data_IF_979446667074
#
_entry.id   IF_979446667074
#
_cell.length_a   1.000
_cell.length_b   1.000
_cell.length_c   1.000
_cell.angle_alpha   90.00
_cell.angle_beta   90.00
_cell.angle_gamma   90.00
#
_symmetry.space_group_name_H-M   'P 1'
#
loop_
_entity.id
_entity.type
_entity.pdbx_description
1 polymer ?
#
# COMPACT_ATOMS: atom_id res chain seq x y z
N UNK A 1 -20.24 6.95 5.93
CA UNK A 1 -19.30 7.18 5.15
C UNK A 1 -19.25 8.16 4.46
N UNK A 2 -18.41 8.84 4.06
CA UNK A 2 -19.01 9.76 2.37
C UNK A 2 -18.92 9.50 0.99
N UNK A 3 -19.89 10.08 0.66
CA UNK A 3 -19.71 9.08 -0.80
C UNK A 3 -18.14 9.19 -1.64
N UNK A 4 -17.47 10.16 -1.47
CA UNK A 4 -16.32 10.30 -1.37
C UNK A 4 -15.22 9.36 -1.13
N UNK A 5 -15.33 9.46 0.09
CA UNK A 5 -14.55 7.72 0.45
C UNK A 5 -14.59 6.86 -0.03
N UNK A 6 -16.21 6.18 -0.37
CA UNK A 6 -16.44 5.10 -1.02
C UNK A 6 -16.15 5.51 -2.87
N UNK A 7 -16.13 6.19 -3.19
CA UNK A 7 -15.33 6.84 -4.54
C UNK A 7 -13.94 6.63 -4.59
N UNK A 8 -13.02 7.38 -3.35
CA UNK A 8 -11.78 6.88 -3.22
C UNK A 8 -11.05 5.23 -3.24
N UNK A 9 -12.44 4.86 -2.42
CA UNK A 9 -12.10 3.32 -2.34
C UNK A 9 -12.47 2.42 -3.53
N UNK A 10 -13.47 2.55 -4.05
CA UNK A 10 -13.64 2.27 -4.98
C UNK A 10 -12.44 2.31 -5.90
N UNK A 11 -11.95 3.15 -6.43
CA UNK A 11 -10.30 3.48 -7.25
C UNK A 11 -9.04 2.81 -6.69
N UNK A 12 -9.02 2.41 -5.36
CA UNK A 12 -7.93 1.35 -4.93
C UNK A 12 -8.86 0.38 -5.03
N UNK A 13 -9.68 -0.24 -5.12
CA UNK A 13 -10.27 -1.22 -5.42
C UNK A 13 -9.60 -1.89 -6.69
N UNK A 14 -10.29 -1.09 -7.84
CA UNK A 14 -9.60 -1.05 -9.22
C UNK A 14 -8.18 -1.09 -9.32
N UNK A 15 -7.55 -0.66 -8.72
CA UNK A 15 -5.95 -0.10 -8.68
C UNK A 15 -5.08 -1.81 -8.44
N UNK A 16 -5.73 -2.32 -7.19
CA UNK A 16 -5.34 -3.37 -6.59
C UNK A 16 -6.04 -4.82 -7.59
N UNK A 17 -6.84 -4.92 -7.76
CA UNK A 17 -7.89 -5.58 -9.10
C UNK A 17 -6.73 -6.24 -9.94
N UNK A 18 -6.10 -5.01 -10.63
CA UNK A 18 -5.55 -4.65 -11.62
C UNK A 18 -4.02 -5.97 -10.95
N UNK A 19 -3.86 -5.14 -10.07
CA UNK A 19 -2.72 -5.62 -9.42
C UNK A 19 -2.48 -7.53 -9.43
N UNK A 20 -3.33 -8.14 -8.77
CA UNK A 20 -3.30 -9.20 -8.34
C UNK A 20 -3.87 -9.57 -9.17
N UNK A 21 -4.87 -9.85 -9.65
CA UNK A 21 -5.41 -10.47 -10.59
C UNK A 21 -4.42 -10.95 -12.16
N UNK A 22 -3.50 -9.93 -12.32
CA UNK A 22 -2.92 -10.08 -13.32
C UNK A 22 -1.62 -11.40 -12.80
N UNK A 23 -1.30 -11.70 -11.36
CA UNK A 23 -0.18 -13.06 -11.23
C UNK A 23 -0.94 -13.98 -11.93
N UNK A 24 -2.55 -14.16 -11.32
CA UNK A 24 -3.18 -15.66 -11.42
C UNK A 24 -3.46 -15.72 -13.14
N UNK A 25 -3.30 -14.49 -13.42
CA UNK A 25 -3.47 -14.35 -15.89
C UNK A 25 -1.70 -14.25 -16.19
N UNK A 26 -1.31 -14.68 -15.42
CA UNK A 26 0.14 -14.90 -16.34
C UNK A 26 -0.14 -16.17 -17.14
N UNK A 27 -0.47 -17.69 -16.69
CA UNK A 27 -0.17 -18.52 -17.84
C UNK A 27 -1.27 -18.71 -18.95
N UNK A 28 -2.87 -18.12 -18.58
CA UNK A 28 -3.14 -17.79 -19.85
C UNK A 28 -2.76 -16.33 -20.91
N UNK A 29 -2.35 -15.04 -20.38
CA UNK A 29 -1.66 -14.62 -21.14
C UNK A 29 -0.42 -14.88 -21.96
N UNK A 30 0.14 -16.20 -21.40
CA UNK A 30 1.75 -16.47 -22.09
C UNK A 30 1.24 -17.07 -22.93
N UNK A 31 0.11 -18.29 -23.30
CA UNK A 31 -0.15 -18.74 -24.09
C UNK A 31 -1.38 -18.32 -25.14
N UNK A 32 -1.90 -16.98 -24.76
CA UNK A 32 -2.61 -16.20 -25.57
C UNK A 32 -2.16 -15.42 -26.66
N UNK A 33 -0.88 -14.78 -26.30
CA UNK A 33 0.47 -13.89 -26.42
C UNK A 33 1.19 -14.43 -27.15
N UNK A 34 1.76 -16.14 -26.91
CA UNK A 34 2.88 -16.83 -27.47
C UNK A 34 4.30 -16.35 -27.13
N UNK A 35 3.82 -15.98 -25.48
CA UNK A 35 5.25 -15.24 -24.97
C UNK A 35 5.55 -16.65 -23.92
N UNK A 36 6.84 -16.35 -23.52
CA UNK A 36 7.05 -16.95 -22.52
C UNK A 36 6.61 -16.88 -21.10
N UNK A 37 6.51 -17.79 -20.11
CA UNK A 37 5.93 -17.31 -18.63
C UNK A 37 6.50 -16.25 -18.11
N UNK A 38 7.84 -16.11 -18.18
CA UNK A 38 9.20 -15.46 -17.95
C UNK A 38 8.86 -13.98 -18.45
N UNK A 39 9.06 -13.74 -19.07
CA UNK A 39 8.49 -12.53 -20.07
C UNK A 39 7.07 -11.80 -19.76
N UNK A 40 6.00 -12.87 -19.35
CA UNK A 40 4.71 -12.34 -18.70
C UNK A 40 4.65 -11.74 -17.46
N UNK A 41 5.51 -12.73 -16.67
CA UNK A 41 5.66 -12.28 -15.43
C UNK A 41 6.37 -10.83 -15.32
N UNK A 42 7.20 -10.37 -16.17
CA UNK A 42 7.87 -8.82 -16.29
C UNK A 42 6.88 -7.71 -16.38
N UNK A 43 5.71 -8.46 -16.10
CA UNK A 43 4.56 -7.09 -16.57
C UNK A 43 3.99 -7.02 -15.05
N UNK A 44 4.51 -7.72 -14.06
CA UNK A 44 4.34 -7.26 -12.39
C UNK A 44 5.38 -6.58 -12.32
N UNK A 45 6.27 -6.94 -12.21
CA UNK A 45 7.75 -6.21 -11.93
C UNK A 45 7.98 -4.99 -12.82
N UNK A 46 7.62 -4.24 -13.94
CA UNK A 46 7.01 -3.06 -14.37
C UNK A 46 6.24 -2.64 -14.08
N UNK A 47 5.42 -3.10 -13.60
CA UNK A 47 3.73 -2.31 -12.79
C UNK A 47 4.29 -1.83 -11.84
N UNK A 48 4.61 -3.17 -10.75
CA UNK A 48 5.56 -2.29 -9.43
C UNK A 48 6.23 -1.28 -9.38
N UNK A 49 7.50 -1.17 -10.75
CA UNK A 49 8.10 -0.22 -10.59
C UNK A 49 7.73 1.08 -11.40
N UNK A 50 6.35 1.48 -12.00
CA UNK A 50 5.59 2.15 -12.27
C UNK A 50 4.95 3.06 -11.30
N UNK A 51 4.65 2.12 -10.10
CA UNK A 51 3.92 2.41 -8.74
C UNK A 51 4.74 3.36 -8.05
N UNK A 52 5.98 2.49 -7.63
CA UNK A 52 7.22 3.37 -6.76
C UNK A 52 7.82 4.67 -7.30
N UNK A 53 7.71 4.66 -9.00
CA UNK A 53 8.34 5.90 -9.64
C UNK A 53 7.03 6.66 -9.38
N UNK A 54 5.74 6.74 -9.92
CA UNK A 54 4.64 7.10 -9.93
C UNK A 54 3.99 7.93 -8.61
N UNK A 55 4.33 7.56 -7.71
CA UNK A 55 3.78 7.96 -6.15
C UNK A 55 3.96 8.89 -6.02
N UNK A 56 6.11 9.02 -6.11
CA UNK A 56 6.59 10.30 -5.11
C UNK A 56 6.43 11.37 -6.60
N UNK A 57 7.10 10.90 -7.59
CA UNK A 57 7.66 11.83 -8.40
C UNK A 57 6.36 12.73 -9.41
N UNK A 58 4.98 11.95 -9.91
CA UNK A 58 4.11 12.85 -10.14
C UNK A 58 3.47 13.15 -9.10
N UNK A 59 3.00 12.44 -8.23
CA UNK A 59 2.41 13.42 -7.23
C UNK A 59 2.72 14.75 -6.73
N UNK A 60 4.31 14.63 -6.63
CA UNK A 60 5.17 15.72 -6.45
C UNK A 60 4.84 16.71 -7.42
N UNK A 61 4.59 16.31 -9.09
CA UNK A 61 4.43 17.14 -10.19
C UNK A 61 2.95 18.16 -9.88
N UNK A 62 1.78 17.25 -9.34
CA UNK A 62 0.72 17.03 -9.58
C UNK A 62 0.17 18.13 -8.08
N UNK A 63 0.65 18.02 -7.66
CA UNK A 63 0.19 18.71 -6.08
C UNK A 63 -0.25 19.68 -6.43
N UNK A 64 0.32 20.47 -6.91
CA UNK A 64 -0.73 22.25 -7.25
C UNK A 64 -1.85 21.80 -8.07
N UNK A 65 -1.99 20.95 -8.77
CA UNK A 65 -3.43 20.71 -9.46
C UNK A 65 -4.44 20.79 -8.74
N UNK A 66 -5.87 20.77 -9.30
CA UNK A 66 -7.01 20.44 -8.65
C UNK A 66 -7.11 18.52 -8.11
N UNK A 67 -7.08 18.48 -7.09
CA UNK A 67 -6.94 17.10 -6.51
C UNK A 67 -8.08 15.95 -7.31
N UNK A 68 -9.43 17.15 -7.27
CA UNK A 68 -10.28 15.91 -7.99
C UNK A 68 -10.28 15.73 -9.45
N UNK A 69 -9.72 16.47 -10.24
CA UNK A 69 -9.15 16.74 -11.69
C UNK A 69 -7.99 15.72 -11.85
N UNK A 70 -7.02 15.53 -10.71
CA UNK A 70 -5.94 14.85 -10.80
C UNK A 70 -6.06 13.14 -10.80
N UNK A 71 -6.98 12.81 -9.83
CA UNK A 71 -7.05 11.96 -9.41
C UNK A 71 -8.04 11.15 -10.50
N UNK A 72 -9.25 11.94 -10.77
CA UNK A 72 -10.16 11.67 -12.15
C UNK A 72 -9.38 11.21 -13.31
N UNK A 73 -8.09 12.02 -13.74
CA UNK A 73 -7.14 11.78 -15.15
C UNK A 73 -6.85 11.00 -14.73
N UNK A 74 -5.83 10.48 -14.04
CA UNK A 74 -5.18 9.70 -13.28
C UNK A 74 -6.22 8.10 -13.28
N UNK A 75 -6.95 7.99 -13.15
CA UNK A 75 -7.91 6.82 -13.25
C UNK A 75 -8.70 6.47 -14.78
N UNK A 76 -8.59 7.56 -15.35
CA UNK A 76 -8.63 7.49 -16.91
C UNK A 76 -7.63 6.96 -17.86
N UNK A 77 -6.31 7.91 -17.55
CA UNK A 77 -5.10 7.28 -17.90
C UNK A 77 -4.85 5.73 -17.73
N UNK A 78 -5.29 4.98 -16.46
CA UNK A 78 -5.07 3.62 -15.84
C UNK A 78 -6.09 2.83 -16.48
N UNK A 79 -7.51 3.45 -16.67
CA UNK A 79 -8.24 2.37 -17.62
C UNK A 79 -7.65 2.57 -19.23
N UNK A 80 -7.14 3.63 -19.50
CA UNK A 80 -6.38 3.39 -20.85
C UNK A 80 -5.31 2.30 -21.10
N UNK A 81 -4.70 2.43 -20.02
CA UNK A 81 -3.38 1.31 -20.03
C UNK A 81 -4.01 0.27 -19.78
N UNK A 82 -4.88 -0.28 -19.17
CA UNK A 82 -5.37 -1.69 -18.61
C UNK A 82 -6.37 -1.98 -20.03
N UNK A 83 -6.92 -1.25 -20.94
CA UNK A 83 -7.45 -1.19 -21.75
C UNK A 83 -6.31 -1.37 -23.50
N UNK A 84 -5.09 -0.58 -23.32
CA UNK A 84 -4.08 -1.13 -24.12
C UNK A 84 -3.58 -2.25 -24.03
N UNK A 85 -3.48 -2.79 -22.73
CA UNK A 85 -3.18 -3.89 -22.13
C UNK A 85 -3.86 -5.30 -22.77
N UNK A 86 -5.01 -4.92 -22.83
CA UNK A 86 -5.80 -5.66 -23.34
C UNK A 86 -5.95 -5.95 -25.01
N UNK A 87 -5.45 -4.80 -25.59
CA UNK A 87 -5.81 -4.92 -27.39
C UNK A 87 -4.46 -5.26 -27.82
N UNK A 88 -3.58 -5.79 -27.35
CA UNK A 88 -2.16 -6.02 -27.52
C UNK A 88 -1.66 -7.13 -27.37
N UNK A 89 -1.05 -7.99 -28.66
CA UNK A 89 -0.30 -9.21 -28.26
C UNK A 89 1.56 -9.16 -28.48
N UNK A 90 1.97 -7.75 -28.03
CA UNK A 90 2.92 -7.75 -28.64
C UNK A 90 3.87 -7.27 -26.75
N UNK A 91 5.07 -7.89 -26.55
CA UNK A 91 5.80 -7.60 -25.23
C UNK A 91 6.42 -6.16 -25.06
N UNK A 92 6.66 -5.07 -25.80
CA UNK A 92 6.83 -3.81 -25.73
C UNK A 92 5.86 -3.16 -24.98
N UNK A 93 4.91 -3.34 -25.97
CA UNK A 93 3.47 -2.71 -25.39
C UNK A 93 2.92 -3.19 -24.22
N UNK A 94 2.55 -5.07 -23.80
CA UNK A 94 2.39 -5.03 -23.00
C UNK A 94 3.09 -4.61 -21.16
N UNK A 95 4.53 -4.16 -21.94
CA UNK A 95 4.92 -3.80 -20.46
C UNK A 95 4.97 -2.65 -20.10
N UNK A 96 4.75 -1.50 -21.84
CA UNK A 96 4.32 0.19 -21.57
C UNK A 96 3.48 0.50 -20.81
N UNK A 97 2.20 -0.81 -21.39
CA UNK A 97 0.88 -0.09 -21.04
C UNK A 97 0.83 -0.37 -19.47
N UNK A 98 1.46 -1.74 -18.98
CA UNK A 98 1.88 -1.56 -17.63
C UNK A 98 2.07 -1.01 -16.26
N UNK A 99 3.47 -0.27 -17.68
CA UNK A 99 4.49 0.89 -16.90
C UNK A 99 3.23 2.26 -16.54
N UNK A 100 2.68 2.09 -17.42
CA UNK A 100 1.55 3.42 -17.62
C UNK A 100 0.84 3.20 -16.69
N UNK A 101 -0.20 2.32 -16.74
CA UNK A 101 -0.89 1.93 -15.43
C UNK A 101 -0.41 1.86 -13.73
N UNK A 102 1.29 1.13 -13.43
CA UNK A 102 1.31 1.54 -12.23
C UNK A 102 1.97 2.81 -12.26
N UNK A 103 2.56 3.72 -12.94
CA UNK A 103 3.05 5.26 -12.75
C UNK A 103 1.79 5.85 -11.74
N UNK A 104 0.19 5.39 -12.49
CA UNK A 104 -1.07 6.20 -12.27
C UNK A 104 -1.71 5.65 -10.90
N UNK A 105 -1.48 4.17 -10.82
CA UNK A 105 -1.60 3.36 -9.91
C UNK A 105 -0.72 4.22 -7.98
N UNK A 106 0.15 5.04 -8.52
CA UNK A 106 1.12 5.39 -7.54
C UNK A 106 0.22 6.57 -7.30
N UNK A 107 0.33 7.53 -8.36
CA UNK A 107 -0.45 8.86 -8.08
C UNK A 107 -1.88 8.98 -7.36
N UNK A 108 -2.88 8.20 -7.50
CA UNK A 108 -3.85 7.83 -7.06
C UNK A 108 -3.59 7.58 -5.64
N UNK A 109 -3.00 6.36 -5.18
CA UNK A 109 -2.80 6.16 -3.61
C UNK A 109 -2.20 7.21 -2.99
N UNK A 110 -1.24 7.72 -3.69
CA UNK A 110 -0.74 8.79 -2.67
C UNK A 110 -1.93 9.92 -2.53
N UNK A 111 -2.26 10.30 -3.58
CA UNK A 111 -3.71 11.53 -3.14
C UNK A 111 -4.35 11.31 -2.50
N UNK A 112 -4.93 9.90 -2.91
CA UNK A 112 -6.36 9.26 -2.44
C UNK A 112 -6.32 9.41 -0.65
N UNK A 113 -4.98 8.85 -0.17
CA UNK A 113 -4.98 8.80 1.14
C UNK A 113 -4.70 10.23 1.89
N UNK A 114 -4.20 10.80 1.25
CA UNK A 114 -3.87 12.28 1.35
C UNK A 114 -5.63 13.28 1.58
N UNK A 115 -6.11 12.91 0.53
CA UNK A 115 -7.72 13.45 0.12
C UNK A 115 -8.41 12.98 1.36
N UNK A 116 -8.48 11.73 1.66
CA UNK A 116 -9.03 11.01 2.58
C UNK A 116 -9.21 11.95 4.44
N UNK A 117 -7.61 11.81 4.35
CA UNK A 117 -6.93 12.25 6.03
C UNK A 117 -7.87 14.01 5.90
N UNK A 118 -7.43 14.66 4.67
CA UNK A 118 -7.99 15.99 4.71
C UNK A 118 -9.12 16.01 4.92
N UNK A 119 -10.35 15.07 4.20
CA UNK A 119 -12.01 15.11 4.39
C UNK A 119 -11.84 15.10 5.86
N UNK A 120 -11.79 14.27 6.80
CA UNK A 120 -12.34 13.62 7.96
C UNK A 120 -11.53 14.73 9.36
N UNK A 121 -10.42 15.35 8.98
CA UNK A 121 -9.43 16.11 9.92
C UNK A 121 -8.49 14.75 10.39
N UNK A 122 -7.45 15.35 12.02
CA UNK A 122 -6.56 14.50 11.94
C UNK A 122 -6.76 13.42 12.92
N UNK A 123 -8.04 13.50 14.09
CA UNK A 123 -8.51 12.22 15.19
C UNK A 123 -8.83 11.28 14.11
N UNK A 124 -9.33 10.98 13.30
CA UNK A 124 -10.10 10.42 12.04
C UNK A 124 -9.19 9.89 10.62
N UNK A 125 -8.36 10.91 10.78
CA UNK A 125 -7.86 10.58 9.64
C UNK A 125 -7.34 9.06 9.37
N UNK A 126 -6.35 8.21 10.24
CA UNK A 126 -6.31 6.94 10.25
C UNK A 126 -7.62 6.09 10.21
N UNK A 127 -8.75 5.95 10.40
CA UNK A 127 -9.73 5.55 9.61
C UNK A 127 -10.06 5.41 7.93
N UNK A 128 -10.28 6.90 8.03
CA UNK A 128 -9.95 7.27 6.31
C UNK A 128 -9.27 6.53 5.69
N UNK A 129 -8.22 6.80 5.61
CA UNK A 129 -6.88 6.08 5.18
C UNK A 129 -7.69 4.63 5.00
N UNK A 130 -7.87 3.82 6.32
CA UNK A 130 -7.86 2.62 5.98
C UNK A 130 -9.04 1.96 5.20
N UNK A 131 -10.16 2.89 5.42
CA UNK A 131 -11.57 3.09 4.35
C UNK A 131 -10.82 3.02 3.18
N UNK A 132 -10.25 3.82 2.72
CA UNK A 132 -9.50 4.30 1.20
C UNK A 132 -8.58 2.65 0.62
N UNK A 133 -7.72 2.39 1.71
CA UNK A 133 -6.54 1.09 1.13
C UNK A 133 -7.93 -0.52 1.87
N UNK A 134 -9.11 -0.21 2.60
CA UNK A 134 -10.15 -1.13 2.69
C UNK A 134 -10.13 -1.70 0.99
N UNK A 135 -10.64 -0.86 -0.17
CA UNK A 135 -10.61 -1.16 -1.24
C UNK A 135 -9.53 -2.28 -1.73
N UNK A 136 -8.27 -1.61 -1.34
CA UNK A 136 -7.04 -2.42 -2.20
C UNK A 136 -7.38 -3.62 -1.38
N UNK A 137 -7.81 -4.29 -0.05
CA UNK A 137 -7.42 -4.91 0.36
C UNK A 137 -8.62 -6.00 0.02
N UNK A 138 -9.46 -5.37 -0.38
CA UNK A 138 -10.48 -6.55 -0.82
C UNK A 138 -10.15 -7.07 -2.44
N UNK A 139 -9.71 -6.24 -3.37
CA UNK A 139 -9.04 -6.69 -4.34
C UNK A 139 -8.11 -7.80 -4.12
N UNK A 140 -7.36 -7.42 -3.12
CA UNK A 140 -6.17 -8.86 -2.87
C UNK A 140 -7.47 -10.11 -2.11
N UNK A 141 -8.03 -9.80 -1.87
CA UNK A 141 -9.24 -11.38 -1.08
C UNK A 141 -9.71 -11.70 -2.40
N UNK A 142 -9.99 -11.31 -3.16
CA UNK A 142 -11.00 -11.36 -4.69
C UNK A 142 -10.16 -11.48 -5.58
N UNK A 143 -8.95 -10.88 -6.14
CA UNK A 143 -8.56 -10.66 -6.93
C UNK A 143 -7.67 -11.89 -7.53
N UNK A 144 -6.95 -12.64 -6.66
CA UNK A 144 -6.01 -13.93 -7.04
C UNK A 144 -7.33 -15.13 -7.29
N UNK A 145 -8.70 -15.41 -6.54
CA UNK A 145 -9.62 -16.36 -6.48
C UNK A 145 -10.12 -15.85 -8.05
N UNK A 146 -10.43 -14.81 -8.14
CA UNK A 146 -11.33 -14.30 -9.31
C UNK A 146 -10.36 -14.76 -10.52
N UNK A 147 -9.71 -14.22 -10.26
CA UNK A 147 -8.71 -14.34 -11.72
C UNK A 147 -8.15 -15.84 -12.48
N UNK A 148 -8.21 -16.58 -11.02
CA UNK A 148 -8.08 -17.71 -11.39
C UNK A 148 -9.72 -18.76 -12.21
N UNK A 149 -10.46 -18.44 -11.75
CA UNK A 149 -11.79 -18.36 -12.38
C UNK A 149 -12.04 -17.83 -13.71
N UNK A 150 -11.61 -16.21 -13.47
CA UNK A 150 -11.68 -16.18 -15.17
C UNK A 150 -11.02 -16.54 -16.39
N UNK A 151 -9.55 -16.77 -15.93
CA UNK A 151 -8.65 -17.65 -16.45
C UNK A 151 -8.47 -18.77 -17.40
N UNK A 152 -9.59 -19.52 -16.49
CA UNK A 152 -10.48 -21.01 -17.00
C UNK A 152 -11.47 -20.87 -17.73
N UNK A 153 -12.12 -19.50 -17.94
CA UNK A 153 -13.80 -19.56 -18.20
C UNK A 153 -13.40 -18.53 -19.48
N UNK A 154 -12.86 -17.21 -19.20
CA UNK A 154 -13.14 -16.09 -20.15
C UNK A 154 -11.67 -16.05 -20.64
N UNK A 155 -11.67 -14.64 -21.79
CA UNK A 155 -10.26 -14.42 -22.05
C UNK A 155 -9.50 -13.30 -21.22
N UNK A 156 -8.27 -13.42 -21.20
CA UNK A 156 -7.30 -12.69 -20.21
C UNK A 156 -7.79 -10.77 -20.56
N UNK A 157 -7.89 -10.87 -22.06
CA UNK A 157 -8.55 -9.44 -22.55
C UNK A 157 -9.70 -9.27 -21.82
N UNK A 158 -10.90 -10.06 -21.94
CA UNK A 158 -11.70 -9.44 -21.17
C UNK A 158 -12.16 -9.13 -19.54
N UNK A 159 -10.61 -9.71 -18.77
CA UNK A 159 -10.57 -8.94 -17.40
C UNK A 159 -9.61 -7.98 -17.69
N UNK A 160 -8.99 -7.81 -18.65
CA UNK A 160 -8.26 -6.34 -18.24
C UNK A 160 -9.58 -5.20 -18.97
N UNK A 161 -10.44 -5.80 -19.58
CA UNK A 161 -11.09 -4.69 -20.28
C UNK A 161 -12.52 -4.20 -19.10
N UNK A 162 -12.57 -5.28 -18.17
CA UNK A 162 -13.62 -4.84 -17.14
C UNK A 162 -12.53 -4.13 -16.20
N UNK A 163 -11.20 -4.32 -15.73
CA UNK A 163 -10.76 -3.05 -15.13
C UNK A 163 -11.04 -1.53 -15.69
N UNK A 164 -10.63 -1.83 -17.09
CA UNK A 164 -10.92 -0.73 -17.94
C UNK A 164 -12.06 0.27 -17.67
N UNK A 165 -13.17 -0.59 -17.41
CA UNK A 165 -14.50 -0.35 -17.24
C UNK A 165 -14.64 0.62 -16.15
N UNK A 166 -14.26 -0.76 -15.03
CA UNK A 166 -14.78 0.18 -13.22
C UNK A 166 -13.27 0.77 -13.41
N UNK A 167 -12.12 1.39 -13.95
CA UNK A 167 -11.30 2.59 -13.69
C UNK A 167 -12.10 3.66 -14.38
N UNK A 168 -12.64 3.62 -15.43
CA UNK A 168 -13.63 4.98 -16.29
C UNK A 168 -14.98 5.15 -14.98
N UNK A 169 -15.35 3.94 -14.91
CA UNK A 169 -16.33 4.32 -13.81
C UNK A 169 -15.96 5.31 -12.56
N UNK A 170 -14.54 4.25 -11.98
CA UNK A 170 -14.34 5.30 -10.77
C UNK A 170 -13.76 6.47 -10.87
N UNK A 171 -13.59 6.73 -12.27
CA UNK A 171 -12.81 8.29 -12.71
C UNK A 171 -13.99 9.24 -12.48
N UNK A 172 -15.46 8.86 -13.28
CA UNK A 172 -16.26 9.40 -13.20
C UNK A 172 -17.40 9.64 -11.94
N UNK A 173 -17.04 8.22 -10.68
CA UNK A 173 -17.27 8.89 -9.52
C UNK A 173 -16.53 9.89 -8.68
N UNK A 174 -15.03 9.58 -9.22
CA UNK A 174 -14.34 10.94 -8.30
C UNK A 174 -14.88 12.38 -8.65
N UNK A 175 -15.00 12.50 -9.95
CA UNK A 175 -15.36 13.65 -10.51
C UNK A 175 -16.85 14.22 -9.78
N UNK A 176 -17.88 13.56 -9.79
CA UNK A 176 -18.78 13.89 -8.87
C UNK A 176 -18.95 13.79 -7.53
N UNK A 177 -18.53 12.97 -6.61
CA UNK A 177 -18.20 12.79 -5.02
C UNK A 177 -17.14 12.81 -4.54
N UNK A 178 -16.08 13.82 -5.40
CA UNK A 178 -14.94 13.98 -4.70
C UNK A 178 -14.84 15.81 -4.30
N UNK A 179 -14.81 16.15 -3.31
CA UNK A 179 -15.13 17.95 -3.29
C UNK A 179 -13.93 18.48 -4.22
N UNK A 180 -14.25 19.89 -4.54
CA UNK A 180 -13.50 20.65 -5.12
C UNK A 180 -12.41 21.09 -4.12
N UNK A 181 -11.72 19.85 -3.49
CA UNK A 181 -10.62 20.81 -2.34
C UNK A 181 -9.10 20.82 -2.59
N UNK A 182 -8.62 21.90 -2.72
CA UNK A 182 -7.15 22.17 -2.89
C UNK A 182 -6.82 22.61 -4.52
N UNK A 183 -5.91 23.61 -4.46
CA UNK A 183 -5.46 23.96 -5.49
C UNK A 183 -5.32 25.68 -5.49
N UNK A 184 -6.39 26.33 -5.39
CA UNK A 184 -6.39 27.45 -4.77
C UNK A 184 -6.66 28.01 -3.86
N UNK A 185 -7.41 27.53 -2.81
CA UNK A 185 -6.99 27.66 -1.31
C UNK A 185 -6.03 27.49 -0.50
N UNK A 186 -5.29 26.83 -0.63
CA UNK A 186 -3.98 26.16 -0.20
C UNK A 186 -2.92 27.24 -0.72
N UNK A 187 -3.07 27.87 -2.24
CA UNK A 187 -2.09 28.32 -2.56
C UNK A 187 -2.90 30.46 -2.02
N UNK A 188 -3.63 30.49 -1.79
CA UNK A 188 -3.98 31.84 -0.81
C UNK A 188 -3.57 32.13 0.76
N UNK A 189 -3.25 30.83 1.63
CA UNK A 189 -2.43 31.09 2.63
C UNK A 189 -1.35 30.51 3.05
N UNK A 190 -0.14 30.63 1.64
CA UNK A 190 0.72 30.75 2.46
C UNK A 190 1.89 30.38 1.73
N UNK A 191 3.71 30.08 1.88
CA UNK A 191 4.30 29.10 1.17
C UNK A 191 3.94 27.67 0.30
N UNK A 192 4.05 28.05 -0.75
CA UNK A 192 4.17 26.79 -1.66
C UNK A 192 4.94 25.64 -1.08
N UNK A 193 4.33 24.49 -0.67
CA UNK A 193 4.95 23.33 -0.17
C UNK A 193 6.24 22.67 -0.98
N UNK A 194 7.09 22.86 -0.16
CA UNK A 194 8.37 22.45 -0.71
C UNK A 194 8.74 20.89 -0.88
N UNK A 195 9.10 20.35 -2.06
CA UNK A 195 8.82 18.90 -2.09
C UNK A 195 10.68 18.81 -1.42
N UNK A 196 11.42 19.82 -1.70
CA UNK A 196 12.47 19.65 -0.91
C UNK A 196 12.38 19.70 0.32
N UNK A 197 11.81 20.57 0.96
CA UNK A 197 11.55 20.33 2.22
C UNK A 197 11.11 18.97 2.61
N UNK A 198 10.05 18.84 2.28
CA UNK A 198 9.53 17.57 2.18
C UNK A 198 10.31 16.05 2.20
N UNK A 199 11.49 15.52 1.70
CA UNK A 199 12.28 14.83 0.80
C UNK A 199 13.30 15.53 2.49
N UNK A 200 13.63 16.28 2.59
CA UNK A 200 14.87 16.40 3.63
C UNK A 200 14.48 16.55 4.92
N UNK A 201 13.23 16.52 5.39
CA UNK A 201 12.78 16.33 6.39
C UNK A 201 12.88 15.40 7.21
N UNK A 202 13.35 15.11 8.50
CA UNK A 202 13.76 14.19 9.20
C UNK A 202 12.89 12.91 9.74
N UNK A 203 11.80 13.77 10.08
CA UNK A 203 10.41 13.41 10.52
C UNK A 203 9.54 12.13 9.74
N UNK A 204 9.94 12.86 8.26
CA UNK A 204 9.32 12.41 7.39
C UNK A 204 9.98 11.01 7.13
N UNK A 205 11.68 11.67 6.77
CA UNK A 205 12.33 10.53 6.48
C UNK A 205 12.54 8.92 7.61
N UNK A 206 12.66 9.26 8.84
CA UNK A 206 12.63 8.50 9.47
C UNK A 206 11.29 7.77 9.40
N UNK A 207 10.02 8.17 9.30
CA UNK A 207 8.73 7.26 8.79
C UNK A 207 8.95 6.30 7.70
N UNK A 208 9.17 7.16 6.85
CA UNK A 208 9.95 6.47 5.34
C UNK A 208 10.56 5.07 5.89
N UNK A 209 11.50 5.33 6.25
CA UNK A 209 12.41 4.27 6.69
C UNK A 209 11.69 3.45 7.83
N UNK A 210 10.95 3.88 8.78
CA UNK A 210 10.19 2.69 9.47
C UNK A 210 9.39 1.92 8.47
N UNK A 211 8.64 2.31 7.17
CA UNK A 211 7.59 1.57 6.25
C UNK A 211 8.70 1.13 5.77
N UNK A 212 9.95 1.14 4.81
CA UNK A 212 10.90 0.22 4.45
C UNK A 212 11.16 -1.03 4.96
N UNK A 213 11.85 -0.71 5.83
CA UNK A 213 12.32 -1.97 6.39
C UNK A 213 10.90 -2.54 7.53
N UNK A 214 10.05 -2.29 7.89
CA UNK A 214 9.04 -3.55 7.96
C UNK A 214 8.46 -3.95 6.95
N UNK A 215 8.54 -3.61 5.67
CA UNK A 215 8.09 -4.48 4.65
C UNK A 215 8.69 -5.13 4.49
N UNK A 216 10.53 -4.59 4.52
CA UNK A 216 11.37 -5.85 4.14
C UNK A 216 11.05 -7.03 4.92
N UNK A 217 11.23 -6.62 6.13
CA UNK A 217 11.71 -7.83 7.14
C UNK A 217 10.02 -8.70 6.66
N UNK A 218 8.82 -8.20 6.74
CA UNK A 218 7.78 -9.00 6.53
C UNK A 218 7.90 -9.99 5.36
N UNK A 219 8.00 -9.26 4.30
CA UNK A 219 8.47 -10.30 2.98
C UNK A 219 9.59 -10.60 2.59
N UNK A 220 10.88 -10.31 4.00
CA UNK A 220 11.68 -11.46 3.72
C UNK A 220 11.61 -13.20 3.90
N UNK A 221 10.23 -13.08 5.11
CA UNK A 221 9.50 -14.62 5.33
C UNK A 221 8.45 -14.51 4.67
N UNK A 222 7.71 -13.46 4.29
CA UNK A 222 6.06 -13.85 3.53
C UNK A 222 6.23 -14.60 2.09
N UNK A 223 7.17 -14.09 1.49
CA UNK A 223 7.62 -14.42 0.26
C UNK A 223 8.07 -16.21 0.08
N UNK A 224 8.38 -16.51 1.13
CA UNK A 224 8.65 -17.73 1.06
C UNK A 224 7.96 -19.21 2.02
N UNK A 225 6.92 -18.46 2.46
CA UNK A 225 6.11 -19.02 3.33
C UNK A 225 5.47 -20.13 2.71
N UNK A 226 4.95 -20.26 1.43
CA UNK A 226 4.45 -21.19 1.07
C UNK A 226 5.94 -22.94 1.26
N UNK A 227 6.69 -22.32 0.79
CA UNK A 227 7.89 -23.19 0.76
C UNK A 227 8.09 -23.96 2.31
N UNK A 228 8.12 -22.90 3.49
CA UNK A 228 7.96 -23.42 4.51
C UNK A 228 7.13 -24.40 5.01
N UNK A 229 5.74 -24.48 4.91
CA UNK A 229 4.28 -24.36 5.33
C UNK A 229 4.17 -26.16 4.25
N UNK A 230 4.70 -26.08 2.92
CA UNK A 230 4.79 -27.28 2.45
C UNK A 230 6.14 -28.05 3.29
N UNK A 231 7.19 -27.59 3.53
CA UNK A 231 8.44 -28.22 3.72
C UNK A 231 8.61 -28.95 5.49
N UNK A 232 8.24 -27.75 5.90
CA UNK A 232 8.70 -27.75 7.40
C UNK A 232 7.35 -28.06 7.98
N UNK A 233 5.78 -28.02 7.87
CA UNK A 233 4.42 -27.96 8.31
C UNK A 233 4.30 -29.41 7.93
N UNK A 234 4.95 -29.49 6.45
CA UNK A 234 3.73 -30.90 5.88
C UNK A 234 2.38 -30.43 5.77
N UNK A 235 1.98 -29.38 5.26
CA UNK A 235 0.82 -29.42 4.55
C UNK A 235 0.60 -29.29 3.20
N UNK A 236 -0.41 -30.11 2.65
CA UNK A 236 -0.86 -30.07 1.18
C UNK A 236 -1.68 -28.96 0.56
N UNK A 237 -1.32 -28.86 -0.09
CA UNK A 237 -1.84 -27.79 -1.30
C UNK A 237 -3.31 -26.82 -0.80
N UNK A 238 -4.02 -27.93 -0.24
CA UNK A 238 -5.54 -27.28 0.24
C UNK A 238 -5.37 -26.73 1.15
N UNK A 239 -4.28 -27.00 2.26
CA UNK A 239 -3.89 -26.66 3.43
C UNK A 239 -3.15 -24.97 3.44
N UNK A 240 -2.64 -24.77 2.42
CA UNK A 240 -1.52 -24.08 1.87
C UNK A 240 -2.80 -23.05 1.79
N UNK A 241 -3.63 -22.98 1.05
CA UNK A 241 -4.24 -22.36 0.39
C UNK A 241 -5.30 -22.14 1.70
N UNK A 242 -5.95 -22.74 2.76
CA UNK A 242 -6.32 -22.23 3.72
C UNK A 242 -5.95 -21.27 4.65
N UNK A 243 -4.21 -21.53 5.36
CA UNK A 243 -3.27 -20.89 5.85
C UNK A 243 -3.48 -19.22 4.86
N UNK A 244 -3.35 -19.13 3.64
CA UNK A 244 -3.43 -17.96 2.91
C UNK A 244 -4.74 -17.17 3.09
N UNK A 245 -6.38 -17.82 2.91
CA UNK A 245 -7.04 -17.49 3.00
C UNK A 245 -7.51 -16.71 5.14
N UNK A 246 -6.45 -17.53 5.63
CA UNK A 246 -6.49 -16.92 7.04
C UNK A 246 -5.97 -16.24 7.06
N UNK A 247 -4.57 -16.05 6.33
CA UNK A 247 -4.04 -14.79 6.09
C UNK A 247 -4.70 -13.64 5.75
N UNK A 248 -5.48 -13.96 4.55
CA UNK A 248 -6.31 -12.74 4.03
C UNK A 248 -7.15 -12.38 4.63
N UNK A 249 -8.22 -12.95 5.36
CA UNK A 249 -9.24 -12.83 6.46
C UNK A 249 -8.71 -11.77 7.70
N UNK A 250 -7.43 -12.20 8.27
CA UNK A 250 -7.16 -11.41 9.48
C UNK A 250 -6.62 -10.48 8.69
N UNK A 251 -6.23 -9.68 7.08
CA UNK A 251 -5.40 -8.66 6.83
C UNK A 251 -6.33 -7.45 6.65
N UNK A 252 -7.78 -7.64 6.57
CA UNK A 252 -8.73 -6.97 6.14
C UNK A 252 -9.07 -6.50 7.54
N UNK A 253 -9.26 -7.38 8.59
CA UNK A 253 -9.82 -7.09 9.80
C UNK A 253 -7.94 -6.56 10.56
N UNK A 254 -7.38 -6.51 9.98
CA UNK A 254 -5.96 -5.78 10.88
C UNK A 254 -6.03 -4.09 9.86
N UNK A 255 -6.25 -4.10 8.32
CA UNK A 255 -6.87 -2.61 7.65
C UNK A 255 -7.55 -1.77 8.81
N UNK A 256 -8.87 -2.50 8.87
CA UNK A 256 -9.96 -1.95 9.51
C UNK A 256 -9.66 -1.61 11.03
N UNK A 257 -8.77 -2.32 11.78
CA UNK A 257 -8.67 -2.03 13.24
C UNK A 257 -7.51 -1.09 12.71
N UNK A 258 -6.44 -1.09 11.97
CA UNK A 258 -5.01 -0.27 11.96
C UNK A 258 -5.39 1.20 12.50
N UNK A 259 -6.57 1.62 11.29
CA UNK A 259 -7.00 3.19 11.26
C UNK A 259 -7.44 3.53 12.54
N UNK A 260 -7.93 3.02 13.19
CA UNK A 260 -8.83 3.06 14.62
C UNK A 260 -7.80 3.32 15.53
N UNK A 261 -6.94 1.63 15.85
CA UNK A 261 -5.73 2.12 16.44
C UNK A 261 -5.12 2.82 16.55
N UNK A 262 -4.32 3.63 15.50
CA UNK A 262 -3.50 5.08 15.10
C UNK A 262 -4.20 5.84 15.61
N UNK A 263 -5.50 6.31 15.21
CA UNK A 263 -6.43 7.49 15.69
C UNK A 263 -6.52 7.28 17.42
N UNK A 264 -6.42 6.19 18.20
CA UNK A 264 -6.65 5.92 19.57
C UNK A 264 -5.63 6.12 20.68
N UNK A 265 -4.35 5.42 19.60
CA UNK A 265 -2.84 5.42 20.64
C UNK A 265 -1.85 6.24 19.89
N UNK A 266 -2.31 6.62 19.18
CA UNK A 266 -1.32 8.04 18.31
C UNK A 266 -0.38 6.67 17.75
N UNK A 267 0.71 7.78 16.65
CA UNK A 267 1.42 7.04 15.54
C UNK A 267 2.62 6.03 15.98
N UNK A 268 3.15 6.58 17.41
CA UNK A 268 4.50 6.05 17.54
C UNK A 268 4.30 4.45 18.79
N UNK A 269 2.93 4.59 19.23
CA UNK A 269 2.68 3.41 20.06
C UNK A 269 2.27 2.26 18.62
N UNK A 270 1.18 2.80 17.77
CA UNK A 270 0.73 2.12 16.74
C UNK A 270 1.72 1.33 15.82
N UNK A 271 2.83 2.32 15.65
CA UNK A 271 4.04 1.45 14.50
C UNK A 271 4.74 1.08 15.28
N UNK A 272 4.90 0.90 16.95
CA UNK A 272 6.08 -0.03 17.36
C UNK A 272 4.77 -1.37 17.49
N UNK A 273 3.81 -1.33 18.01
CA UNK A 273 2.81 -2.28 18.04
C UNK A 273 2.99 -3.38 16.75
N UNK A 274 2.83 -2.75 15.66
CA UNK A 274 2.45 -4.03 14.60
C UNK A 274 3.89 -4.39 13.89
N UNK A 275 4.91 -3.38 14.19
CA UNK A 275 6.11 -3.95 14.12
C UNK A 275 6.55 -5.11 15.20
N UNK A 276 6.05 -4.80 16.40
CA UNK A 276 6.18 -6.15 17.59
C UNK A 276 5.34 -7.17 17.22
N UNK A 277 4.22 -7.31 16.48
CA UNK A 277 3.18 -8.25 15.80
C UNK A 277 4.39 -8.86 15.02
N UNK A 278 4.86 -8.37 13.97
CA UNK A 278 5.82 -8.88 12.61
C UNK A 278 6.90 -9.42 13.34
N UNK A 279 7.09 -9.31 14.12
CA UNK A 279 8.60 -9.53 15.01
C UNK A 279 7.71 -11.04 15.53
N UNK A 280 6.87 -10.95 16.14
CA UNK A 280 5.94 -12.25 16.80
C UNK A 280 5.74 -13.41 15.77
N UNK A 281 5.11 -12.86 14.87
CA UNK A 281 4.71 -13.37 13.21
C UNK A 281 5.88 -14.39 12.74
N UNK A 282 7.34 -13.87 12.32
CA UNK A 282 8.33 -14.25 11.74
C UNK A 282 9.30 -14.90 12.81
N UNK A 283 9.19 -15.22 14.43
CA UNK A 283 9.25 -15.49 15.32
C UNK A 283 8.74 -16.77 15.42
N UNK A 284 7.77 -16.53 15.84
CA UNK A 284 6.42 -17.67 15.87
C UNK A 284 6.61 -19.13 14.40
N UNK A 285 6.72 -18.24 13.31
CA UNK A 285 7.21 -18.91 11.76
C UNK A 285 8.35 -19.99 12.23
N UNK A 286 9.46 -19.48 12.67
CA UNK A 286 10.95 -20.32 12.78
C UNK A 286 10.32 -21.26 13.79
N UNK A 287 9.90 -20.63 15.16
CA UNK A 287 9.95 -22.16 16.12
C UNK A 287 8.54 -22.46 16.19
N UNK A 288 7.13 -22.25 15.61
CA UNK A 288 6.40 -22.96 15.35
C UNK A 288 6.10 -23.84 14.04
N UNK A 289 6.77 -23.71 13.34
CA UNK A 289 7.23 -24.11 11.66
C UNK A 289 6.18 -25.82 11.79
N UNK A 290 6.96 -26.53 12.74
CA UNK A 290 6.05 -27.87 12.34
C UNK A 290 5.01 -28.03 12.91
N UNK A 291 4.32 -27.06 13.62
CA UNK A 291 2.65 -27.30 14.04
C UNK A 291 2.05 -26.60 13.02
N UNK A 292 0.82 -27.38 12.73
CA UNK A 292 -0.38 -26.51 12.04
C UNK A 292 -0.82 -25.55 12.68
N UNK A 293 -1.40 -25.71 13.70
CA UNK A 293 -2.10 -25.24 14.92
C UNK A 293 -1.42 -23.45 15.07
N UNK A 294 0.06 -24.08 15.10
CA UNK A 294 1.04 -22.29 15.73
C UNK A 294 0.82 -21.95 14.64
N UNK A 295 0.95 -22.39 13.02
CA UNK A 295 0.99 -21.71 11.83
C UNK A 295 -0.02 -21.27 11.49
N UNK A 296 -1.40 -21.42 12.19
CA UNK A 296 -2.55 -20.57 11.93
C UNK A 296 -2.56 -19.95 12.50
N UNK A 297 -2.70 -19.40 14.08
CA UNK A 297 -2.15 -18.59 15.21
C UNK A 297 -1.38 -17.64 14.30
N UNK A 298 0.05 -17.74 13.40
CA UNK A 298 1.08 -17.31 12.98
C UNK A 298 0.94 -16.28 11.72
N UNK A 299 -0.04 -16.88 10.80
CA UNK A 299 -0.63 -16.32 9.77
C UNK A 299 -1.94 -15.32 10.15
N UNK A 300 -2.45 -15.25 11.01
CA UNK A 300 -3.51 -14.47 11.68
C UNK A 300 -2.49 -13.45 12.43
N UNK A 301 -1.98 -13.54 13.40
CA UNK A 301 -1.12 -12.31 13.54
C UNK A 301 -0.44 -11.43 12.50
N UNK A 302 0.13 -12.28 11.48
CA UNK A 302 0.88 -11.77 10.74
C UNK A 302 -0.12 -11.44 9.40
N UNK A 303 -1.25 -11.64 9.01
CA UNK A 303 -2.30 -10.78 8.29
C UNK A 303 -2.80 -9.47 9.00
N UNK A 304 -3.29 -9.66 10.26
CA UNK A 304 -3.23 -8.44 11.08
C UNK A 304 -2.38 -7.06 11.08
N UNK A 305 -1.27 -7.86 11.06
CA UNK A 305 -0.07 -6.97 11.85
C UNK A 305 0.64 -6.21 10.32
N UNK A 306 0.59 -6.89 9.09
CA UNK A 306 1.02 -6.29 8.00
C UNK A 306 0.02 -5.59 7.78
N UNK A 307 -1.69 -6.00 7.43
CA UNK A 307 -2.32 -4.74 6.87
C UNK A 307 -2.33 -3.71 7.98
N UNK A 308 -2.47 -4.18 8.92
CA UNK A 308 -2.80 -2.64 10.15
C UNK A 308 -1.83 -1.86 9.92
N UNK A 309 -0.59 -1.92 9.59
CA UNK A 309 0.61 -1.00 9.15
C UNK A 309 0.31 -0.35 8.00
N UNK A 310 -0.43 -0.78 6.71
CA UNK A 310 -0.89 0.28 5.95
C UNK A 310 -1.17 1.89 6.19
N UNK A 311 -2.52 1.62 7.45
CA UNK A 311 -3.39 2.66 7.39
C UNK A 311 -2.25 3.62 8.56
N UNK A 312 -1.70 2.66 9.73
CA UNK A 312 -0.91 3.35 10.49
C UNK A 312 0.32 3.87 10.02
N UNK A 313 1.09 3.55 9.07
CA UNK A 313 2.55 4.03 8.70
C UNK A 313 2.29 5.39 7.68
N UNK A 314 0.97 5.13 6.79
CA UNK A 314 0.45 6.59 5.82
C UNK A 314 0.02 7.37 6.51
N UNK A 315 -0.71 7.33 7.51
CA UNK A 315 -1.32 8.19 8.70
C UNK A 315 0.20 9.08 9.12
N UNK A 316 1.07 8.42 9.97
CA UNK A 316 2.33 8.51 10.64
C UNK A 316 3.29 9.61 9.74
N UNK A 317 3.02 9.15 8.42
CA UNK A 317 4.24 10.19 7.28
C UNK A 317 3.58 11.41 6.89
N UNK A 318 1.91 11.56 7.00
CA UNK A 318 1.17 12.51 6.59
C UNK A 318 1.14 13.71 7.51
N UNK A 319 1.30 12.76 9.21
CA UNK A 319 1.40 13.85 10.56
C UNK A 319 3.01 13.94 10.33
N UNK A 320 3.95 13.67 10.01
CA UNK A 320 5.57 14.11 9.71
C UNK A 320 5.29 15.33 9.11
N UNK A 321 4.97 15.30 7.82
CA UNK A 321 4.91 16.29 6.90
C UNK A 321 4.01 17.55 6.98
N UNK A 322 3.34 17.22 7.99
CA UNK A 322 2.44 18.40 8.73
C UNK A 322 3.09 19.34 9.77
N UNK A 323 4.10 18.70 10.38
CA UNK A 323 5.20 18.81 11.29
C UNK A 323 6.06 19.99 10.71
N UNK A 324 5.79 20.01 9.33
CA UNK A 324 7.04 20.76 8.72
C UNK A 324 6.27 21.81 7.91
N UNK A 325 6.20 22.95 8.02
CA UNK A 325 5.14 24.07 7.43
C UNK A 325 5.78 24.61 6.17
N UNK A 326 6.81 23.37 5.52
CA UNK A 326 6.92 23.94 3.87
C UNK A 326 7.10 22.74 3.31
N UNK A 327 5.86 21.77 4.38
CA UNK A 327 6.64 19.92 3.86
C UNK A 327 5.04 20.11 2.78
N UNK A 328 5.09 19.32 2.16
CA UNK A 328 3.89 18.15 1.00
C UNK A 328 3.64 17.19 1.53
N UNK A 329 2.44 17.11 2.07
CA UNK A 329 1.52 15.49 2.27
C UNK A 329 1.61 14.65 1.16
N UNK A 330 1.49 15.21 0.07
CA UNK A 330 1.13 14.32 -1.61
C UNK A 330 2.19 13.76 -1.62
N UNK A 331 3.61 14.51 -1.53
CA UNK A 331 5.06 13.81 -1.77
C UNK A 331 5.13 13.09 -0.28
N UNK A 332 5.02 13.26 0.48
CA UNK A 332 5.45 12.50 1.88
C UNK A 332 4.65 11.34 1.84
N UNK A 333 3.20 11.26 1.77
CA UNK A 333 2.50 9.92 1.03
C UNK A 333 2.86 9.24 -0.35
N UNK A 334 3.59 9.88 -1.60
CA UNK A 334 4.42 9.12 -2.21
C UNK A 334 5.36 8.56 -2.01
N UNK A 335 6.24 9.05 -1.20
CA UNK A 335 7.68 8.30 -0.56
C UNK A 335 7.24 7.30 0.26
N UNK A 336 6.02 7.10 0.93
CA UNK A 336 5.77 5.97 1.77
C UNK A 336 5.26 4.95 0.98
N UNK A 337 4.43 5.55 -0.23
CA UNK A 337 4.21 4.00 -0.92
C UNK A 337 5.46 3.79 -1.86
N UNK A 338 6.16 4.40 -2.19
CA UNK A 338 7.38 4.00 -2.75
C UNK A 338 8.57 2.94 -2.18
N UNK A 339 8.33 3.56 -0.81
CA UNK A 339 9.33 2.31 0.40
C UNK A 339 8.64 1.21 1.05
N UNK A 340 6.88 1.45 1.07
CA UNK A 340 6.20 -0.09 0.82
C UNK A 340 7.06 -0.96 0.14
N UNK A 341 6.68 -0.57 -1.51
CA UNK A 341 7.19 -1.39 -2.16
C UNK A 341 8.81 -2.01 -2.39
N UNK A 342 9.34 -0.88 -2.48
CA UNK A 342 10.63 -0.92 -2.19
C UNK A 342 11.13 -2.05 -1.34
N UNK A 343 10.74 -2.15 -0.22
CA UNK A 343 11.03 -2.94 1.22
C UNK A 343 10.25 -4.46 0.89
N UNK A 344 9.15 -4.42 0.02
CA UNK A 344 8.65 -5.90 -0.59
C UNK A 344 9.72 -6.71 -1.84
N UNK A 345 10.45 -5.35 -2.10
CA UNK A 345 11.17 -5.91 -3.45
C UNK A 345 12.31 -6.54 -2.74
N UNK A 346 13.29 -5.32 -1.85
CA UNK A 346 14.57 -5.90 -0.62
C UNK A 346 14.12 -6.97 -0.13
N UNK A 347 12.78 -7.11 0.23
CA UNK A 347 12.43 -8.35 1.26
C UNK A 347 12.68 -9.31 0.72
N UNK A 348 11.90 -9.78 -0.34
CA UNK A 348 11.99 -10.63 -1.17
C UNK A 348 13.22 -11.12 -1.67
N UNK A 349 13.80 -10.46 -2.32
CA UNK A 349 15.33 -10.78 -2.53
C UNK A 349 16.19 -10.93 -1.46
N UNK A 350 16.13 -10.76 -0.89
CA UNK A 350 16.87 -11.19 0.95
C UNK A 350 16.31 -12.45 1.24
N UNK A 351 15.19 -12.76 1.28
CA UNK A 351 14.55 -13.99 1.72
C UNK A 351 15.07 -15.13 0.54
N UNK A 352 15.01 -14.89 -0.26
CA UNK A 352 15.32 -15.66 -1.63
C UNK A 352 16.94 -16.05 -1.09
N UNK A 353 17.99 -15.32 -1.18
CA UNK A 353 19.07 -15.65 -0.63
C UNK A 353 19.11 -15.98 0.39
N UNK A 354 18.64 -16.04 1.59
CA UNK A 354 18.26 -17.20 3.23
C UNK A 354 17.80 -18.03 2.48
N UNK A 355 16.82 -18.33 1.72
CA UNK A 355 16.16 -19.72 1.53
C UNK A 355 16.92 -20.97 1.29
N UNK A 356 18.12 -20.39 0.47
CA UNK A 356 19.27 -21.49 0.38
C UNK A 356 19.69 -22.64 1.44
N UNK A 357 19.80 -22.09 2.18
CA UNK A 357 20.67 -22.38 3.86
C UNK A 357 19.16 -23.44 4.46
N UNK A 358 18.23 -22.94 4.31
CA UNK A 358 16.84 -23.39 4.77
C UNK A 358 15.75 -22.98 4.60
N UNK A 359 14.35 -23.55 4.33
CA UNK A 359 13.31 -23.35 4.33
C UNK A 359 12.67 -22.36 5.90
N UNK A 360 13.14 -22.42 6.74
CA UNK A 360 13.21 -21.44 8.06
C UNK A 360 13.80 -20.29 8.04
N UNK A 361 15.15 -20.49 7.26
CA UNK A 361 16.20 -19.37 7.18
C UNK A 361 15.74 -17.75 7.06
N UNK A 362 14.50 -17.70 5.74
CA UNK A 362 13.68 -16.17 5.68
C UNK A 362 13.17 -16.07 6.65
N UNK A 363 12.83 -16.65 7.89
CA UNK A 363 12.16 -16.06 8.94
C UNK A 363 12.86 -14.86 9.88
N UNK A 364 13.96 -15.96 10.09
CA UNK A 364 15.01 -15.38 10.91
C UNK A 364 15.40 -13.98 10.51
N UNK A 365 16.77 -14.18 8.97
CA UNK A 365 16.70 -13.26 8.12
C UNK A 365 15.93 -11.87 8.11
N UNK A 366 14.63 -12.04 8.05
CA UNK A 366 13.27 -10.83 8.11
C UNK A 366 13.17 -9.80 9.72
N UNK A 367 13.83 -11.02 10.52
CA UNK A 367 13.92 -10.12 12.11
C UNK A 367 14.94 -8.84 12.35
N UNK A 368 15.27 -8.66 11.32
CA UNK A 368 16.92 -7.90 11.31
C UNK A 368 16.25 -6.66 10.92
N UNK A 369 15.60 -6.47 9.94
CA UNK A 369 14.66 -5.22 9.28
C UNK A 369 13.61 -4.78 10.07
N UNK A 370 13.21 -5.73 10.43
CA UNK A 370 12.00 -5.61 11.43
C UNK A 370 12.62 -4.80 12.80
N UNK A 371 13.44 -5.31 13.46
CA UNK A 371 14.24 -4.51 15.00
C UNK A 371 14.66 -3.22 14.62
N UNK A 372 14.93 -3.42 13.24
CA UNK A 372 15.89 -1.86 12.88
C UNK A 372 14.88 -0.35 13.25
N UNK A 373 13.22 -1.60 12.20
CA UNK A 373 12.17 -1.01 12.14
C UNK A 373 11.92 -0.49 13.05
N UNK A 374 11.73 -1.11 14.42
CA UNK A 374 11.10 -1.06 15.96
C UNK A 374 12.26 0.25 16.14
N UNK A 375 13.09 0.38 16.03
CA UNK A 375 14.11 1.26 16.71
C UNK A 375 14.34 2.78 15.89
N UNK A 376 13.42 2.32 14.42
CA UNK A 376 13.08 3.99 14.11
C UNK A 376 11.41 4.28 14.49
N UNK A 377 10.92 3.38 15.28
CA UNK A 377 9.41 3.16 14.97
C UNK A 377 9.21 3.87 16.28
N UNK A 378 10.51 3.49 17.47
CA UNK A 378 10.75 4.16 18.87
C UNK A 378 10.90 5.56 18.94
N UNK A 379 11.18 6.17 18.13
CA UNK A 379 12.14 7.75 17.99
C UNK A 379 10.69 8.50 16.85
N UNK A 380 9.53 7.99 16.61
CA UNK A 380 8.62 8.76 16.31
C UNK A 380 8.05 9.80 17.04
N UNK A 381 7.60 10.85 16.42
CA UNK A 381 7.14 11.67 17.40
C UNK A 381 5.71 11.39 18.02
N UNK A 382 5.62 11.30 19.26
CA UNK A 382 4.15 11.40 19.97
C UNK A 382 3.49 12.45 19.92
N UNK A 383 2.18 12.37 19.38
CA UNK A 383 1.18 13.39 19.37
C UNK A 383 0.95 14.21 20.49
N UNK A 384 1.02 14.01 21.23
CA UNK A 384 1.64 15.33 22.43
C UNK A 384 2.58 16.70 21.97
N UNK A 385 3.35 17.02 20.74
CA UNK A 385 4.11 17.79 20.53
C UNK A 385 3.17 18.43 19.69
N UNK A 386 1.95 17.89 19.18
CA UNK A 386 1.30 18.79 18.21
C UNK A 386 0.30 19.97 18.78
N UNK A 387 0.17 19.22 19.66
CA UNK A 387 -1.27 20.56 20.50
C UNK A 387 0.09 21.88 20.60
N UNK A 388 -0.81 22.99 19.94
CA UNK A 388 -0.34 24.29 19.57
C UNK A 388 -0.04 24.63 20.65
N UNK A 389 0.95 26.21 21.02
CA UNK A 389 0.82 26.89 21.89
C UNK A 389 -0.19 27.73 22.37
N UNK A 390 -0.50 27.27 23.48
CA UNK A 390 -1.76 27.82 24.42
C UNK A 390 -1.59 29.71 24.05
N UNK A 391 -3.05 29.86 23.33
CA UNK A 391 -3.50 31.04 23.01
C UNK A 391 -3.37 31.91 24.33
N UNK A 392 -2.45 31.92 24.97
CA UNK A 392 -1.64 32.56 26.34
C UNK A 392 -1.54 33.67 26.03
N UNK A 393 -2.48 35.18 26.85
CA UNK A 393 -2.19 36.45 26.79
C UNK A 393 -2.46 37.48 25.50
N UNK A 394 -3.82 37.29 25.30
CA UNK A 394 -4.60 39.11 24.81
C UNK A 394 -5.59 39.33 26.02
N UNK A 395 -4.87 39.78 26.72
CA UNK A 395 -5.77 40.22 27.76
C UNK A 395 -4.34 41.01 28.78
N UNK A 396 -4.90 42.68 29.09
CA UNK A 396 -4.84 43.20 29.78
C UNK A 396 -3.65 44.30 28.91
N UNK A 397 -4.15 45.13 28.35
CA UNK A 397 -3.74 46.57 28.30
C UNK A 397 -5.12 47.12 27.68
N UNK A 398 -5.87 47.68 28.90
CA UNK A 398 -6.84 48.72 29.15
C UNK A 398 -6.18 50.23 29.88
N UNK A 399 -6.06 51.26 28.86
CA UNK A 399 -6.55 52.47 29.70
C UNK A 399 -6.89 53.55 28.24
#
# INVERSE_FOLDING_TARGET
MSLALLALSACTFALGFAEFVAVSLVPSIAVGTHLSVGSIGMMIGIYAIGVSIGAPTLSALLAHAPRRRVLATSMLVFAAGNLSTAMTMSLPMLLGSRFLAGLMHGVVLALASSTAAAAVGPERSGNAIATVFGGLTVALALGVPLGTFAGGHFRWQDVFVAIAVIGAVSSAALMLFTPVVGGAQEAAAGEKPSVWATVSDTGTLHTVATTALTYAGSFTGFTYISVLLEQVTHLAASGITGMFALYGISAAFGNALGGRFVDSVGNRIASCTVVAGLVVALGGAYLGGPSTIAMGGVMIVWGLASFAAVPILQKTVLVAAQGNSSGSPEVASGMNIAAFNVGIAVGSLFGGFASKHSPEAPMLAGLLPLILAGLFASRLATNAQTRMPAAGNLTKHGV
#
